data_IF_637038610538
#
_entry.id   IF_637038610538
#
_cell.length_a   1.000
_cell.length_b   1.000
_cell.length_c   1.000
_cell.angle_alpha   90.00
_cell.angle_beta   90.00
_cell.angle_gamma   90.00
#
_symmetry.space_group_name_H-M   'P 1'
#
loop_
_entity.id
_entity.type
_entity.pdbx_description
1 polymer ?
#
# COMPACT_ATOMS: atom_id res chain seq x y z
N UNK A 1 11.51 2.24 5.22
CA UNK A 1 11.84 3.10 4.32
C UNK A 1 10.92 3.89 3.66
N UNK A 2 10.37 3.48 3.19
CA UNK A 2 8.95 4.06 2.32
C UNK A 2 8.39 5.09 2.93
N UNK A 3 7.86 4.71 4.00
CA UNK A 3 7.31 5.46 4.99
C UNK A 3 7.98 6.88 5.38
N UNK A 4 9.02 6.50 6.20
CA UNK A 4 10.00 7.35 6.40
C UNK A 4 10.66 8.24 5.84
N UNK A 5 10.62 8.30 4.11
CA UNK A 5 10.80 9.24 2.74
C UNK A 5 9.79 9.62 2.62
N UNK A 6 8.86 9.34 2.78
CA UNK A 6 6.93 9.95 2.50
C UNK A 6 6.96 11.21 3.74
N UNK A 7 7.39 10.68 4.79
CA UNK A 7 7.01 12.10 5.57
C UNK A 7 8.63 12.57 6.03
N UNK A 8 9.99 12.35 5.35
CA UNK A 8 11.02 13.48 5.19
C UNK A 8 10.98 14.68 4.09
N UNK A 9 9.76 14.77 3.23
CA UNK A 9 9.95 15.58 1.82
C UNK A 9 8.70 16.57 2.51
N UNK A 10 8.81 17.70 2.11
CA UNK A 10 7.57 18.72 1.72
C UNK A 10 7.06 19.06 0.74
N UNK A 11 7.41 17.85 0.00
CA UNK A 11 6.68 18.09 -1.71
C UNK A 11 5.38 17.43 -1.25
N UNK A 12 4.97 16.31 -0.32
CA UNK A 12 3.22 15.74 -0.61
C UNK A 12 3.00 15.93 1.25
N UNK A 13 2.04 16.10 1.26
CA UNK A 13 1.21 16.08 2.53
C UNK A 13 0.70 14.25 2.19
N UNK A 14 1.14 13.94 3.68
CA UNK A 14 0.78 12.20 4.10
C UNK A 14 -0.50 12.82 4.77
N UNK A 15 -1.64 12.03 4.32
CA UNK A 15 -3.27 11.94 4.90
C UNK A 15 -3.02 10.42 5.77
N UNK A 16 -2.70 9.74 5.35
CA UNK A 16 -2.36 8.46 6.64
C UNK A 16 -2.25 7.48 5.74
N UNK A 17 -2.47 6.45 6.59
CA UNK A 17 -1.89 4.91 6.43
C UNK A 17 -2.95 4.12 6.48
N UNK A 18 -3.00 2.59 5.51
CA UNK A 18 -3.42 1.90 5.67
C UNK A 18 -2.67 0.61 5.35
N UNK A 19 -2.97 0.08 6.87
CA UNK A 19 -2.30 -1.51 7.04
C UNK A 19 -2.91 -2.76 6.50
N UNK A 20 -2.39 -2.70 5.49
CA UNK A 20 -2.56 -4.17 4.34
C UNK A 20 -1.93 -5.60 4.86
N UNK A 21 -2.80 -6.84 4.49
CA UNK A 21 -2.52 -8.09 4.98
C UNK A 21 -1.13 -8.43 4.28
N UNK A 22 -0.51 -9.01 4.51
CA UNK A 22 0.45 -9.68 3.62
C UNK A 22 -0.12 -11.48 4.17
N UNK A 23 0.78 -12.39 2.97
CA UNK A 23 1.27 -13.64 3.29
C UNK A 23 2.07 -14.22 4.28
N UNK A 24 2.22 -14.07 5.81
CA UNK A 24 3.14 -13.94 6.67
C UNK A 24 3.13 -15.66 6.90
N UNK A 25 3.46 -15.96 7.63
CA UNK A 25 4.35 -17.31 8.14
C UNK A 25 2.89 -17.57 9.27
N UNK A 26 1.57 -18.26 9.25
CA UNK A 26 1.35 -18.29 10.20
C UNK A 26 1.52 -18.79 11.96
N UNK A 27 2.73 -19.42 11.94
CA UNK A 27 3.42 -19.71 13.06
C UNK A 27 3.98 -18.86 13.99
N UNK A 28 4.12 -17.80 13.24
CA UNK A 28 4.62 -16.48 13.21
C UNK A 28 3.47 -14.93 13.54
N UNK A 29 2.71 -14.87 13.33
CA UNK A 29 1.92 -14.00 12.87
C UNK A 29 0.26 -14.48 13.54
N UNK A 30 0.10 -15.47 13.20
CA UNK A 30 -1.10 -16.24 13.36
C UNK A 30 -2.47 -15.98 12.37
N UNK A 31 -3.64 -16.83 12.33
CA UNK A 31 -4.40 -16.46 11.08
C UNK A 31 -5.19 -15.35 11.46
N UNK A 32 -4.82 -14.34 10.00
CA UNK A 32 -5.62 -12.86 10.11
C UNK A 32 -4.96 -12.38 10.82
N UNK A 33 -3.91 -12.09 11.04
CA UNK A 33 -3.05 -10.99 12.11
C UNK A 33 -1.75 -10.27 11.44
N UNK A 34 -1.97 -10.08 9.91
CA UNK A 34 -1.37 -9.92 9.32
C UNK A 34 -1.00 -7.99 8.83
N UNK A 35 -2.21 -8.26 8.58
CA UNK A 35 -2.80 -6.49 8.76
C UNK A 35 -2.14 -5.78 10.06
N UNK A 36 -2.52 -6.60 11.33
CA UNK A 36 -2.41 -5.90 12.61
C UNK A 36 -0.90 -5.96 12.65
N UNK A 37 0.24 -6.78 12.16
CA UNK A 37 1.34 -6.72 12.11
C UNK A 37 1.78 -5.42 11.46
N UNK A 38 1.48 -4.91 10.17
CA UNK A 38 1.76 -4.05 9.62
C UNK A 38 0.97 -2.88 9.97
N UNK A 39 0.12 -2.65 11.01
CA UNK A 39 -0.19 -1.56 11.89
C UNK A 39 0.84 -1.58 12.73
N UNK A 40 0.98 -2.24 13.63
CA UNK A 40 1.76 -2.08 14.83
C UNK A 40 3.29 -1.91 14.39
N UNK A 41 3.99 -1.99 12.99
CA UNK A 41 5.17 -1.63 12.22
C UNK A 41 5.14 -0.53 11.85
N UNK A 42 3.74 0.42 11.66
CA UNK A 42 3.53 1.48 11.02
C UNK A 42 3.88 2.75 12.40
N UNK A 43 3.17 2.38 13.52
CA UNK A 43 2.50 3.23 14.49
C UNK A 43 4.26 3.10 15.00
N UNK A 44 5.27 1.40 14.54
CA UNK A 44 6.65 1.96 16.04
C UNK A 44 7.49 2.93 14.42
N UNK A 45 7.14 3.04 13.35
CA UNK A 45 7.67 3.70 12.37
C UNK A 45 7.36 5.42 12.67
N UNK A 46 6.46 5.61 13.01
CA UNK A 46 6.14 6.69 13.14
C UNK A 46 6.59 7.04 14.82
N UNK A 47 6.30 6.38 15.71
CA UNK A 47 7.57 6.48 16.89
C UNK A 47 9.29 6.93 16.97
N UNK A 48 9.60 6.28 16.36
CA UNK A 48 11.27 6.33 15.93
C UNK A 48 11.14 7.87 15.06
N UNK A 49 9.75 8.41 14.28
CA UNK A 49 10.31 9.18 13.71
C UNK A 49 9.86 10.47 14.67
N UNK A 50 9.63 10.64 16.29
CA UNK A 50 8.54 11.58 16.86
C UNK A 50 7.15 11.98 16.21
N UNK A 51 6.47 11.54 15.45
CA UNK A 51 5.48 11.50 15.01
C UNK A 51 4.23 10.72 15.23
N UNK A 52 4.24 10.04 16.52
CA UNK A 52 3.32 9.22 17.12
C UNK A 52 1.73 10.15 17.57
N UNK A 53 1.07 9.75 16.93
CA UNK A 53 -0.72 10.02 16.76
C UNK A 53 -0.94 10.75 15.92
N UNK A 54 0.33 11.59 14.92
CA UNK A 54 0.20 12.46 14.21
C UNK A 54 -0.09 12.46 13.11
N UNK A 55 -0.70 11.10 12.49
CA UNK A 55 -1.40 10.83 11.26
C UNK A 55 -2.16 9.10 11.36
N UNK A 56 -3.09 9.59 10.88
CA UNK A 56 -4.17 8.45 11.11
C UNK A 56 -3.70 6.94 10.47
N UNK A 57 -3.57 5.70 11.11
CA UNK A 57 -3.70 4.48 10.51
C UNK A 57 -4.68 3.99 10.76
N UNK A 58 -5.06 3.49 9.77
CA UNK A 58 -6.33 2.52 9.53
C UNK A 58 -6.04 1.05 9.29
N UNK A 59 -6.85 0.43 9.94
CA UNK A 59 -6.82 -1.32 9.57
C UNK A 59 -7.26 -1.69 8.94
N UNK A 60 -6.84 -2.20 7.67
CA UNK A 60 -7.31 -3.32 6.16
C UNK A 60 -7.74 -4.18 6.42
N UNK A 61 -8.28 -5.17 5.21
CA UNK A 61 -9.19 -6.22 5.42
C UNK A 61 -7.92 -7.18 5.96
N UNK A 62 -8.34 -8.21 6.39
CA UNK A 62 -7.42 -9.60 6.95
C UNK A 62 -7.13 -10.68 6.08
N UNK A 63 -7.88 -10.72 4.89
CA UNK A 63 -7.64 -11.15 3.98
C UNK A 63 -7.63 -11.17 3.08
N UNK A 64 -7.20 -12.15 1.41
CA UNK A 64 -7.76 -11.45 0.25
C UNK A 64 -9.16 -11.45 -0.32
N UNK A 65 -8.87 -11.07 -1.23
CA UNK A 65 -10.84 -10.87 -2.15
C UNK A 65 -10.88 -12.26 -2.15
N UNK A 66 -12.02 -12.64 -2.14
CA UNK A 66 -12.84 -14.20 -2.08
C UNK A 66 -12.75 -14.59 -4.13
N UNK A 67 -13.18 -13.16 -4.84
CA UNK A 67 -13.46 -12.74 -6.14
C UNK A 67 -13.05 -11.20 -6.57
N UNK A 68 -13.66 -11.42 -7.61
CA UNK A 68 -13.14 -9.53 -8.62
C UNK A 68 -14.31 -8.83 -8.41
N UNK A 69 -15.31 -9.54 -7.79
CA UNK A 69 -16.80 -8.99 -7.40
C UNK A 69 -17.51 -8.52 -5.94
N UNK A 70 -16.49 -9.02 -5.00
CA UNK A 70 -17.20 -8.95 -3.51
C UNK A 70 -15.97 -8.56 -3.25
N UNK A 71 -16.12 -7.26 -2.14
CA UNK A 71 -15.68 -6.48 -1.79
C UNK A 71 -15.20 -6.85 0.04
N UNK A 72 -13.79 -6.75 0.42
CA UNK A 72 -13.32 -7.01 1.83
C UNK A 72 -13.62 -5.68 2.78
N UNK A 73 -14.64 -5.58 3.40
CA UNK A 73 -15.21 -4.62 4.34
C UNK A 73 -14.27 -3.81 5.39
N UNK A 74 -13.72 -2.95 5.57
CA UNK A 74 -12.12 -2.64 6.42
C UNK A 74 -12.22 -1.22 6.63
N UNK A 75 -11.40 -0.66 7.38
CA UNK A 75 -10.94 0.26 7.81
C UNK A 75 -10.79 1.26 7.01
N UNK A 76 -9.74 0.64 6.16
CA UNK A 76 -8.88 1.22 5.20
C UNK A 76 -9.47 1.77 4.06
N UNK A 77 -10.37 0.51 3.78
CA UNK A 77 -11.34 0.84 2.35
C UNK A 77 -12.57 1.70 2.22
N UNK A 78 -12.81 2.25 3.82
CA UNK A 78 -13.51 3.38 4.33
C UNK A 78 -12.82 4.57 3.87
N UNK A 79 -11.92 4.56 4.77
CA UNK A 79 -10.86 5.46 4.92
C UNK A 79 -10.46 5.95 3.26
N UNK A 80 -10.03 4.97 2.44
CA UNK A 80 -9.60 5.41 1.13
C UNK A 80 -10.69 6.26 0.08
N UNK A 81 -12.14 5.77 0.53
CA UNK A 81 -13.26 6.20 0.17
C UNK A 81 -13.74 7.67 0.17
N UNK A 82 -12.97 7.82 1.58
CA UNK A 82 -13.51 8.89 2.77
C UNK A 82 -12.19 10.43 1.94
N UNK A 83 -11.10 9.79 1.75
CA UNK A 83 -9.88 10.73 1.05
C UNK A 83 -10.13 10.87 -0.04
N UNK A 84 -10.52 10.00 -1.59
CA UNK A 84 -11.17 10.32 -2.69
C UNK A 84 -12.07 10.97 -2.69
N UNK A 85 -13.15 11.10 -2.16
CA UNK A 85 -14.63 11.77 -2.07
C UNK A 85 -14.35 13.18 -1.63
N UNK A 86 -13.14 13.76 -0.70
CA UNK A 86 -13.18 14.71 -0.11
C UNK A 86 -12.60 15.76 -1.00
N UNK A 87 -13.01 17.38 -0.83
CA UNK A 87 -13.04 18.33 -1.45
C UNK A 87 -11.43 18.76 -1.61
N UNK A 88 -11.03 18.78 -2.29
CA UNK A 88 -9.71 19.13 -2.26
C UNK A 88 -9.36 19.29 -3.54
N UNK A 89 -8.74 20.40 -4.09
CA UNK A 89 -8.13 20.41 -5.61
C UNK A 89 -7.15 19.92 -5.65
N UNK A 90 -5.64 19.93 -4.99
CA UNK A 90 -4.52 18.99 -4.79
C UNK A 90 -4.89 17.23 -5.46
N UNK A 91 -4.07 17.28 -6.31
CA UNK A 91 -4.27 15.65 -6.66
C UNK A 91 -4.07 14.48 -5.84
N UNK A 92 -4.82 13.60 -5.60
CA UNK A 92 -4.59 12.84 -4.81
C UNK A 92 -4.01 11.25 -5.24
N UNK A 93 -3.21 11.23 -4.22
CA UNK A 93 -2.36 9.64 -4.68
C UNK A 93 -2.44 8.19 -3.92
N UNK A 94 -2.29 7.44 -3.79
CA UNK A 94 -2.38 6.51 -2.83
C UNK A 94 -1.25 5.86 -3.46
N UNK A 95 -0.06 5.92 -2.68
CA UNK A 95 1.20 4.56 -2.81
C UNK A 95 1.12 3.12 -2.38
N UNK A 96 0.79 2.02 -2.99
CA UNK A 96 0.61 1.18 -3.26
C UNK A 96 1.63 -0.16 -2.72
N UNK A 97 2.14 -0.42 -1.21
CA UNK A 97 3.66 -1.49 -1.40
C UNK A 97 3.53 -2.73 -1.06
N UNK A 98 2.43 -2.91 -1.00
CA UNK A 98 1.83 -4.46 -0.33
C UNK A 98 0.93 -5.27 -1.77
N UNK A 99 -0.04 -5.83 -0.96
CA UNK A 99 -1.44 -6.06 -1.85
C UNK A 99 -2.09 -5.14 -1.81
N UNK A 100 -3.43 -4.85 -2.57
CA UNK A 100 -3.83 -4.25 -2.97
C UNK A 100 -5.33 -4.20 -2.78
N UNK A 101 -5.71 -5.23 -1.60
CA UNK A 101 -7.22 -5.49 -1.12
C UNK A 101 -7.94 -4.45 -0.89
N UNK A 102 -7.25 -3.94 -0.14
CA UNK A 102 -8.07 -2.34 0.69
C UNK A 102 -8.86 -1.28 -0.22
N UNK A 103 -7.70 -1.16 -1.62
CA UNK A 103 -8.56 -0.49 -2.54
C UNK A 103 -9.12 -0.92 -3.76
N UNK A 104 -8.48 -2.42 -3.91
CA UNK A 104 -10.21 -3.46 -4.79
C UNK A 104 -11.04 -2.75 -4.37
N UNK A 105 -11.16 -3.34 -2.92
CA UNK A 105 -12.43 -3.18 -2.05
C UNK A 105 -13.16 -1.98 -2.61
N UNK A 106 -12.30 -0.66 -2.09
CA UNK A 106 -12.68 0.91 -2.48
C UNK A 106 -13.19 0.88 -3.87
N UNK A 107 -12.67 0.95 -4.47
CA UNK A 107 -12.84 0.78 -6.04
C UNK A 107 -14.68 -0.19 -6.11
N UNK A 108 -14.51 -1.52 -5.80
CA UNK A 108 -15.80 -1.94 -5.84
C UNK A 108 -17.07 -1.87 -4.93
N UNK A 109 -16.99 -1.27 -4.16
CA UNK A 109 -17.93 -0.67 -3.38
C UNK A 109 -18.12 1.09 -3.85
N UNK A 110 -17.30 1.93 -4.08
CA UNK A 110 -17.42 3.20 -4.90
C UNK A 110 -16.41 3.82 -5.74
N UNK A 111 -16.77 2.91 -7.18
CA UNK A 111 -16.14 3.43 -8.25
C UNK A 111 -16.08 4.42 -9.02
N UNK A 112 -16.60 5.52 -8.37
CA UNK A 112 -16.47 7.01 -8.56
C UNK A 112 -15.29 7.27 -8.42
N UNK A 113 -14.43 6.85 -6.99
CA UNK A 113 -13.18 7.33 -6.80
C UNK A 113 -12.13 7.02 -7.66
N UNK A 114 -12.04 6.06 -8.90
CA UNK A 114 -11.19 5.85 -9.91
C UNK A 114 -11.03 7.26 -10.64
N UNK A 115 -12.13 8.06 -10.30
CA UNK A 115 -11.80 9.60 -11.47
C UNK A 115 -11.21 10.61 -10.36
N UNK A 116 -10.67 10.39 -9.33
CA UNK A 116 -10.67 11.23 -8.16
C UNK A 116 -8.94 11.65 -7.32
N UNK A 117 -8.53 9.99 -8.00
CA UNK A 117 -6.92 10.01 -7.33
C UNK A 117 -6.36 9.08 -8.24
N UNK A 118 -4.79 8.71 -8.53
CA UNK A 118 -3.93 7.97 -9.03
C UNK A 118 -3.32 6.95 -7.97
N UNK A 119 -3.14 5.41 -8.22
CA UNK A 119 -2.85 4.41 -8.01
C UNK A 119 -1.25 4.40 -8.25
N UNK A 120 -0.32 4.38 -7.47
CA UNK A 120 1.02 4.53 -7.55
C UNK A 120 1.60 2.57 -6.67
N UNK A 121 1.62 1.62 -7.78
CA UNK A 121 1.58 0.32 -7.14
C UNK A 121 3.39 0.04 -7.45
N UNK A 122 3.88 -0.59 -6.27
CA UNK A 122 5.24 -1.52 -6.39
C UNK A 122 4.52 -2.99 -6.82
N UNK A 123 4.29 -3.42 -7.61
CA UNK A 123 3.34 -4.57 -8.13
C UNK A 123 3.53 -5.15 -9.37
N UNK A 124 3.50 -6.35 -10.05
CA UNK A 124 3.34 -7.14 -10.95
C UNK A 124 4.98 -7.43 -11.60
N UNK A 125 4.67 -8.26 -12.46
CA UNK A 125 5.86 -8.78 -13.13
C UNK A 125 6.25 -7.61 -14.52
N UNK A 126 7.17 -8.35 -15.46
CA UNK A 126 7.51 -7.80 -16.32
C UNK A 126 6.58 -7.65 -17.38
N UNK A 127 6.63 -6.78 -18.14
CA UNK A 127 5.25 -6.88 -19.05
C UNK A 127 6.12 -6.33 -20.56
N UNK A 128 5.58 -7.47 -21.58
CA UNK A 128 4.49 -8.13 -21.88
C UNK A 128 4.12 -9.73 -20.89
N UNK A 129 4.95 -10.02 -20.83
CA UNK A 129 5.36 -11.66 -20.13
C UNK A 129 4.77 -11.65 -18.73
N UNK A 130 4.64 -11.21 -17.77
CA UNK A 130 4.62 -11.16 -16.89
C UNK A 130 5.17 -12.33 -15.79
N UNK A 131 5.17 -12.51 -14.50
CA UNK A 131 6.17 -12.90 -14.00
C UNK A 131 5.16 -13.00 -12.43
N UNK A 132 5.79 -13.80 -11.65
CA UNK A 132 5.03 -13.90 -10.35
C UNK A 132 5.72 -12.56 -9.65
N UNK A 133 5.19 -12.14 -8.98
CA UNK A 133 5.54 -10.86 -7.68
C UNK A 133 4.87 -10.98 -6.43
N UNK A 134 6.06 -10.48 -5.61
CA UNK A 134 5.56 -10.82 -4.20
C UNK A 134 3.88 -9.97 -4.06
N UNK A 135 4.18 -8.64 -4.06
CA UNK A 135 2.63 -7.86 -3.67
C UNK A 135 1.87 -8.04 -4.47
N UNK A 136 1.88 -8.73 -5.80
CA UNK A 136 0.66 -8.92 -6.77
C UNK A 136 -0.27 -10.38 -6.16
N UNK A 137 0.94 -11.20 -5.56
CA UNK A 137 0.43 -12.50 -4.82
C UNK A 137 0.36 -12.55 -3.61
N UNK A 138 -0.32 -11.54 -3.00
CA UNK A 138 -0.78 -11.46 -1.82
C UNK A 138 -2.22 -11.51 -2.00
N UNK A 139 -2.70 -10.64 -3.65
CA UNK A 139 -4.63 -11.18 -3.68
C UNK A 139 -4.32 -11.04 -5.01
N UNK A 140 -4.61 -12.05 -5.99
CA UNK A 140 -4.39 -11.82 -7.74
C UNK A 140 -6.14 -10.84 -8.01
N UNK A 141 -7.35 -11.30 -7.00
CA UNK A 141 -8.26 -11.06 -7.62
C UNK A 141 -8.27 -9.21 -7.41
N UNK A 142 -7.70 -8.98 -6.44
CA UNK A 142 -7.56 -7.33 -6.02
C UNK A 142 -6.75 -7.02 -7.54
N UNK A 143 -5.70 -7.26 -7.68
CA UNK A 143 -4.71 -7.05 -8.90
C UNK A 143 -5.21 -7.07 -10.08
N UNK A 144 -6.33 -8.00 -10.27
CA UNK A 144 -7.27 -7.89 -11.31
C UNK A 144 -8.38 -7.08 -11.64
N UNK A 145 -9.21 -6.86 -10.26
CA UNK A 145 -10.25 -5.68 -9.99
C UNK A 145 -9.32 -4.14 -10.41
N UNK A 146 -7.91 -4.04 -9.89
CA UNK A 146 -7.20 -2.48 -10.31
C UNK A 146 -7.13 -2.49 -11.73
N UNK A 147 -6.40 -3.34 -12.53
CA UNK A 147 -5.80 -3.82 -13.43
C UNK A 147 -7.29 -3.05 -14.56
N UNK A 148 -8.62 -4.18 -14.24
CA UNK A 148 -9.64 -4.05 -15.09
C UNK A 148 -10.61 -2.08 -14.76
N UNK A 149 -10.31 -1.73 -13.75
CA UNK A 149 -10.66 -0.70 -13.32
C UNK A 149 -10.00 0.82 -14.50
N UNK A 150 -10.98 1.60 -14.10
CA UNK A 150 -10.68 2.67 -14.74
C UNK A 150 -9.73 3.71 -13.95
N UNK A 151 -9.12 3.45 -13.12
CA UNK A 151 -8.40 3.71 -12.03
C UNK A 151 -6.76 4.41 -12.41
N UNK A 152 -6.63 5.70 -12.92
CA UNK A 152 -4.72 5.85 -13.32
C UNK A 152 -4.03 5.13 -12.65
N UNK A 153 -3.01 3.98 -12.84
CA UNK A 153 -2.12 3.57 -12.22
C UNK A 153 -1.15 3.60 -12.85
N UNK A 154 0.12 4.18 -12.30
CA UNK A 154 1.47 3.86 -12.27
C UNK A 154 1.95 2.70 -11.51
N UNK A 155 2.08 1.79 -12.59
CA UNK A 155 2.58 0.50 -12.03
C UNK A 155 4.41 0.44 -11.75
N UNK A 156 4.75 0.10 -11.15
CA UNK A 156 6.18 -0.07 -10.50
C UNK A 156 6.53 -1.65 -10.55
N UNK A 157 6.76 -2.35 -11.93
CA UNK A 157 6.81 -3.67 -11.83
C UNK A 157 8.18 -4.41 -11.51
N UNK A 158 7.85 -5.18 -10.93
CA UNK A 158 9.60 -6.22 -10.61
C UNK A 158 11.03 -5.93 -10.76
N UNK A 159 11.15 -5.65 -11.93
CA UNK A 159 12.30 -5.58 -12.62
C UNK A 159 12.87 -3.85 -13.24
N UNK A 160 11.91 -3.34 -12.75
CA UNK A 160 12.13 -1.49 -11.89
C UNK A 160 12.52 -1.74 -10.86
N UNK A 161 11.62 -1.76 -9.82
CA UNK A 161 12.08 -1.60 -8.49
C UNK A 161 13.67 -2.50 -7.71
N UNK A 162 13.92 -3.81 -8.62
CA UNK A 162 14.92 -4.53 -8.00
C UNK A 162 15.83 -3.54 -9.04
N UNK A 163 15.93 -2.74 -9.19
CA UNK A 163 17.06 -1.88 -9.79
C UNK A 163 17.26 -0.59 -9.11
N UNK A 164 16.81 -0.29 -7.75
CA UNK A 164 17.02 0.08 -6.34
C UNK A 164 17.39 -0.49 -5.37
N UNK A 165 18.85 -0.23 -5.25
CA UNK A 165 19.88 -1.25 -4.38
C UNK A 165 20.43 -0.28 -3.61
N UNK A 166 20.79 -0.83 -2.37
CA UNK A 166 22.03 0.20 -1.84
C UNK A 166 22.91 -1.20 -0.93
N UNK A 167 24.19 -0.78 -1.43
CA UNK A 167 25.12 -1.67 -0.50
C UNK A 167 25.61 -1.49 0.42
N UNK A 168 25.86 -2.84 1.24
CA UNK A 168 25.68 -2.77 2.83
C UNK A 168 27.45 -1.78 3.22
N UNK A 169 28.72 -1.04 2.41
CA UNK A 169 29.20 -0.28 2.61
C UNK A 169 28.77 1.10 2.38
N UNK A 170 27.41 1.32 1.37
CA UNK A 170 26.92 2.54 1.63
C UNK A 170 25.89 2.41 2.92
N UNK A 171 25.00 1.55 3.17
CA UNK A 171 24.66 1.71 4.75
C UNK A 171 25.49 2.03 6.08
N UNK A 172 26.71 1.60 6.45
CA UNK A 172 27.94 1.96 7.09
C UNK A 172 28.12 3.12 7.16
N UNK A 173 28.31 3.54 5.59
CA UNK A 173 29.07 5.33 5.54
C UNK A 173 28.22 6.22 5.81
N UNK A 174 26.58 5.98 5.28
CA UNK A 174 25.86 7.11 5.12
C UNK A 174 24.75 6.74 6.33
N UNK A 175 24.44 5.80 6.99
CA UNK A 175 23.40 5.30 8.27
C UNK A 175 23.91 5.19 9.19
N UNK A 176 24.94 4.53 9.42
CA UNK A 176 25.65 4.21 10.91
C UNK A 176 25.71 4.88 11.78
N UNK A 177 26.33 6.31 11.24
CA UNK A 177 26.89 7.09 11.96
C UNK A 177 25.64 8.20 12.42
N UNK A 178 24.55 7.81 11.85
CA UNK A 178 23.04 8.85 12.61
C UNK A 178 22.94 7.96 13.70
#
# INVERSE_FOLDING_TARGET
YAIAHQLMTDKIEVRGFVAGHFNGNPQEYGDGNTAKASFAEIEKVLELMGLSGRYPIKLGAEYPLLDEKTPRESEGMRFIIEEALREDERPLYIACLGGVTDLASAILTCPEICDRMTAIWIGGGVYPEGTGEFNMEQDVAAANVLFCSKMPLWKIPRNTYKQVSVTLAQLQRNVAPC
#
